data_IF_662587718665
#
_entry.id   IF_662587718665
#
_cell.length_a   1.000
_cell.length_b   1.000
_cell.length_c   1.000
_cell.angle_alpha   90.00
_cell.angle_beta   90.00
_cell.angle_gamma   90.00
#
_symmetry.space_group_name_H-M   'P 1'
#
loop_
_entity.id
_entity.type
_entity.pdbx_description
1 polymer ?
#
# COMPACT_ATOMS: atom_id res chain seq x y z
N UNK A 1 -43.21 -0.99 -18.71
CA UNK A 1 -43.75 0.16 -17.64
C UNK A 1 -42.70 0.50 -16.49
N UNK A 2 -41.61 1.40 -16.70
CA UNK A 2 -40.69 1.82 -15.81
C UNK A 2 -40.03 0.74 -14.80
N UNK A 3 -39.24 -0.46 -15.07
CA UNK A 3 -38.49 -1.39 -14.67
C UNK A 3 -37.50 -0.87 -13.60
N UNK A 4 -37.38 0.37 -13.35
CA UNK A 4 -36.36 1.03 -12.41
C UNK A 4 -37.42 2.00 -11.64
N UNK A 5 -37.08 2.57 -10.30
CA UNK A 5 -37.57 2.77 -9.67
C UNK A 5 -36.29 3.89 -9.36
N UNK A 6 -36.89 5.38 -9.22
CA UNK A 6 -35.57 6.73 -9.00
C UNK A 6 -34.87 6.14 -7.53
N UNK A 7 -33.51 6.94 -7.68
CA UNK A 7 -32.80 6.86 -6.36
C UNK A 7 -33.15 8.30 -5.56
N UNK A 8 -34.48 7.97 -5.01
CA UNK A 8 -34.47 9.15 -4.16
C UNK A 8 -34.75 8.73 -2.74
N UNK A 9 -35.04 9.64 -2.11
CA UNK A 9 -35.26 9.25 -0.27
C UNK A 9 -36.75 8.70 -0.17
N UNK A 10 -37.94 8.90 -0.91
CA UNK A 10 -39.20 8.71 -0.96
C UNK A 10 -38.97 6.78 -1.55
N UNK A 11 -38.46 6.63 -2.14
CA UNK A 11 -38.00 5.04 -2.97
C UNK A 11 -37.83 4.16 -1.68
N UNK A 12 -37.01 4.67 -0.80
CA UNK A 12 -36.20 3.90 0.08
C UNK A 12 -36.62 4.07 1.65
N UNK A 13 -38.27 4.95 1.39
CA UNK A 13 -39.45 5.09 2.78
C UNK A 13 -40.34 3.93 2.08
N UNK A 14 -40.85 3.93 0.79
CA UNK A 14 -41.38 2.81 0.30
C UNK A 14 -41.15 1.03 0.79
N UNK A 15 -39.60 1.37 0.38
CA UNK A 15 -39.19 -0.14 0.93
C UNK A 15 -39.47 -0.50 2.33
N UNK A 16 -39.03 0.68 3.46
CA UNK A 16 -39.44 0.73 4.90
C UNK A 16 -40.65 0.36 4.75
N UNK A 17 -41.71 0.89 4.89
CA UNK A 17 -42.92 0.53 4.84
C UNK A 17 -43.57 -0.76 4.21
N UNK A 18 -43.31 -1.04 3.33
CA UNK A 18 -43.84 -2.47 2.95
C UNK A 18 -44.00 -4.06 3.89
N UNK A 19 -45.13 -4.51 3.18
CA UNK A 19 -46.02 -4.94 4.37
C UNK A 19 -44.71 -6.95 4.29
N UNK A 20 -44.46 -7.09 3.45
CA UNK A 20 -43.17 -8.22 3.55
C UNK A 20 -41.76 -7.47 3.19
N UNK A 21 -40.93 -8.87 3.50
CA UNK A 21 -39.77 -8.57 3.19
C UNK A 21 -39.31 -9.02 1.43
N UNK A 22 -40.26 -9.57 0.87
CA UNK A 22 -39.88 -9.66 -0.53
C UNK A 22 -40.28 -8.83 -1.35
N UNK A 23 -41.26 -7.86 -0.59
CA UNK A 23 -41.98 -6.65 -1.30
C UNK A 23 -40.71 -5.97 -1.36
N UNK A 24 -40.31 -5.48 0.23
CA UNK A 24 -38.90 -4.42 0.37
C UNK A 24 -37.78 -4.81 -0.37
N UNK A 25 -37.36 -6.43 -0.63
CA UNK A 25 -35.92 -6.50 -1.84
C UNK A 25 -36.76 -6.01 -3.05
N UNK A 26 -37.59 -6.28 -3.53
CA UNK A 26 -38.32 -5.69 -5.04
C UNK A 26 -38.06 -4.82 -5.03
N UNK A 27 -38.38 -4.00 -4.48
CA UNK A 27 -38.46 -2.32 -4.41
C UNK A 27 -36.95 -2.26 -4.23
N UNK A 28 -35.93 -2.30 -3.69
CA UNK A 28 -34.53 -2.37 -3.82
C UNK A 28 -33.67 -2.30 -5.07
N UNK A 29 -34.09 -3.67 -5.43
CA UNK A 29 -33.66 -4.45 -6.28
C UNK A 29 -33.68 -3.44 -7.51
N UNK A 30 -35.18 -2.79 -7.70
CA UNK A 30 -35.82 -2.03 -8.62
C UNK A 30 -34.99 -0.58 -8.69
N UNK A 31 -34.71 -0.22 -6.88
CA UNK A 31 -33.73 1.24 -7.47
C UNK A 31 -32.47 1.12 -7.94
N UNK A 32 -31.36 -0.32 -7.34
CA UNK A 32 -30.79 -0.28 -7.85
C UNK A 32 -30.25 -0.20 -9.64
N UNK A 33 -31.30 -0.72 -9.97
CA UNK A 33 -31.28 -1.10 -10.95
C UNK A 33 -31.77 0.43 -12.49
N UNK A 34 -31.46 2.02 -11.64
CA UNK A 34 -31.41 2.99 -11.66
C UNK A 34 -29.93 3.31 -12.58
N UNK A 35 -29.85 3.61 -13.66
CA UNK A 35 -28.60 4.20 -14.34
C UNK A 35 -28.14 5.44 -13.99
N UNK A 36 -29.33 6.28 -12.78
CA UNK A 36 -28.51 7.65 -12.98
C UNK A 36 -27.12 7.56 -11.86
N UNK A 37 -26.50 8.82 -12.28
CA UNK A 37 -25.11 8.73 -11.52
C UNK A 37 -25.21 9.81 -10.90
N UNK A 38 -26.05 10.43 -10.31
CA UNK A 38 -25.28 11.35 -9.35
C UNK A 38 -25.06 11.20 -8.40
N UNK A 39 -24.29 12.28 -7.16
CA UNK A 39 -23.81 11.64 -6.26
C UNK A 39 -24.78 11.47 -5.12
N UNK A 40 -25.86 12.23 -4.83
CA UNK A 40 -26.90 11.82 -4.20
C UNK A 40 -27.18 10.73 -4.40
N UNK A 41 -27.83 10.17 -5.73
CA UNK A 41 -28.24 8.85 -6.32
C UNK A 41 -26.83 7.46 -5.92
N UNK A 42 -25.73 7.69 -5.67
CA UNK A 42 -24.53 7.04 -5.22
C UNK A 42 -25.13 6.61 -3.71
N UNK A 43 -25.15 7.53 -3.10
CA UNK A 43 -25.56 7.35 -1.45
C UNK A 43 -26.81 6.94 -1.36
N UNK A 44 -27.94 7.06 -1.60
CA UNK A 44 -29.24 6.82 -2.19
C UNK A 44 -29.31 4.85 -1.75
N UNK A 45 -28.16 5.12 -3.45
CA UNK A 45 -28.04 3.01 -3.78
C UNK A 45 -27.21 2.72 -2.40
N UNK A 46 -26.20 3.21 -1.75
CA UNK A 46 -25.38 2.78 -0.85
C UNK A 46 -26.47 1.61 0.29
N UNK A 47 -27.49 3.27 1.09
CA UNK A 47 -28.33 2.98 1.30
C UNK A 47 -29.26 1.97 1.56
N UNK A 48 -29.39 1.91 0.28
CA UNK A 48 -30.40 0.42 -0.18
C UNK A 48 -29.65 -0.76 -0.10
N UNK A 49 -28.24 -0.62 -0.51
CA UNK A 49 -27.90 -2.07 -0.63
C UNK A 49 -27.38 -2.22 0.76
N UNK A 50 -27.45 -1.42 1.98
CA UNK A 50 -27.04 -1.93 3.53
C UNK A 50 -28.35 -2.29 4.02
N UNK A 51 -29.61 -1.98 3.78
CA UNK A 51 -31.02 -2.46 3.92
C UNK A 51 -31.32 -3.44 3.47
N UNK A 52 -30.92 -4.06 2.13
CA UNK A 52 -31.10 -5.14 1.22
C UNK A 52 -30.43 -6.09 2.19
N UNK A 53 -29.48 -5.77 2.44
CA UNK A 53 -28.29 -6.78 2.96
C UNK A 53 -29.27 -7.37 4.67
N UNK A 54 -29.68 -6.05 4.93
CA UNK A 54 -30.50 -6.71 6.46
C UNK A 54 -31.40 -8.06 6.19
N UNK A 55 -32.17 -7.12 5.29
CA UNK A 55 -33.53 -8.23 5.12
C UNK A 55 -32.99 -9.48 4.41
N UNK A 56 -31.75 -9.29 4.02
CA UNK A 56 -31.73 -10.38 3.28
C UNK A 56 -30.90 -11.56 3.75
N UNK A 57 -30.25 -10.83 5.32
CA UNK A 57 -29.11 -11.66 5.91
C UNK A 57 -30.51 -12.08 6.86
N UNK A 58 -31.30 -11.89 7.20
CA UNK A 58 -32.62 -12.02 8.13
C UNK A 58 -33.57 -12.94 7.83
N UNK A 59 -33.24 -13.60 6.33
CA UNK A 59 -34.09 -14.60 5.85
C UNK A 59 -33.02 -15.62 5.70
N UNK A 60 -31.49 -15.54 5.37
CA UNK A 60 -30.61 -16.26 4.96
C UNK A 60 -30.56 -16.79 3.91
N UNK A 61 -30.61 -15.44 2.86
CA UNK A 61 -30.41 -15.65 1.50
C UNK A 61 -29.76 -14.30 0.48
N UNK A 62 -28.54 -14.30 1.58
CA UNK A 62 -27.37 -13.57 1.36
C UNK A 62 -26.33 -14.02 0.60
N UNK A 63 -26.57 -15.34 -0.22
CA UNK A 63 -25.74 -15.69 -0.35
C UNK A 63 -25.37 -15.45 -2.02
N UNK A 64 -25.97 -15.12 -2.59
CA UNK A 64 -25.92 -14.34 -4.01
C UNK A 64 -25.86 -12.76 -3.92
N UNK A 65 -25.79 -12.29 -3.47
CA UNK A 65 -26.17 -10.68 -3.04
C UNK A 65 -25.14 -9.96 -3.68
N UNK A 66 -23.84 -10.46 -4.00
CA UNK A 66 -22.76 -9.92 -4.04
C UNK A 66 -22.49 -10.24 -5.60
N UNK A 67 -23.27 -11.12 -5.78
CA UNK A 67 -23.27 -11.34 -7.36
C UNK A 67 -23.71 -10.93 -8.71
N UNK A 68 -25.47 -10.06 -7.43
CA UNK A 68 -26.24 -9.80 -8.49
C UNK A 68 -25.53 -8.01 -8.27
N UNK A 69 -24.92 -7.74 -7.23
CA UNK A 69 -24.51 -6.05 -7.48
C UNK A 69 -22.96 -6.11 -8.57
N UNK A 70 -22.18 -7.49 -8.69
CA UNK A 70 -21.10 -6.90 -9.83
C UNK A 70 -21.46 -6.32 -10.61
N UNK A 71 -22.60 -6.28 -11.78
CA UNK A 71 -22.78 -5.41 -12.85
C UNK A 71 -22.96 -3.74 -12.18
N UNK A 72 -23.41 -3.69 -10.75
CA UNK A 72 -23.03 -2.35 -10.21
C UNK A 72 -22.02 -1.82 -9.89
N UNK A 73 -20.99 -2.99 -9.39
CA UNK A 73 -19.64 -2.57 -8.76
C UNK A 73 -18.96 -1.72 -10.37
N UNK A 74 -19.06 -2.21 -11.31
CA UNK A 74 -18.36 -1.99 -12.76
C UNK A 74 -18.79 -0.09 -13.28
N UNK A 75 -19.95 0.06 -12.32
CA UNK A 75 -19.94 1.50 -13.11
C UNK A 75 -20.21 2.63 -11.89
N UNK A 76 -18.95 2.71 -10.60
CA UNK A 76 -18.87 2.91 -9.04
C UNK A 76 -17.66 3.03 -8.92
N UNK A 77 -17.43 3.97 -8.59
CA UNK A 77 -15.76 4.38 -8.40
C UNK A 77 -15.06 2.83 -7.55
N UNK A 78 -13.68 2.49 -7.32
CA UNK A 78 -13.06 1.65 -6.77
C UNK A 78 -13.46 1.76 -5.53
N UNK A 79 -13.33 2.77 -4.91
CA UNK A 79 -13.36 2.98 -3.11
C UNK A 79 -14.31 3.08 -2.66
N UNK A 80 -15.58 3.51 -3.83
CA UNK A 80 -17.27 3.17 -3.40
C UNK A 80 -17.48 1.70 -3.18
N UNK A 81 -17.13 0.90 -4.60
CA UNK A 81 -16.75 -0.19 -4.01
C UNK A 81 -16.56 -1.35 -2.86
N UNK A 82 -15.36 -1.23 -2.53
CA UNK A 82 -14.60 -1.70 -1.61
C UNK A 82 -15.58 -1.05 -0.32
N UNK A 83 -16.00 0.04 0.23
CA UNK A 83 -16.53 0.65 0.61
C UNK A 83 -18.18 -0.34 1.10
N UNK A 84 -18.38 -0.46 -0.10
CA UNK A 84 -20.05 -1.54 -0.23
C UNK A 84 -19.90 -3.03 0.05
N UNK A 85 -18.75 -3.14 -0.30
CA UNK A 85 -18.47 -5.17 -0.35
C UNK A 85 -18.43 -5.26 1.32
N UNK A 86 -16.90 -4.03 1.74
CA UNK A 86 -17.03 -4.12 3.48
C UNK A 86 -18.44 -3.73 4.60
N UNK A 87 -18.73 -3.46 4.08
CA UNK A 87 -20.31 -2.72 4.71
C UNK A 87 -21.17 -3.79 4.58
N UNK A 88 -21.78 -4.87 3.46
CA UNK A 88 -22.20 -5.99 2.97
C UNK A 88 -21.59 -7.11 4.00
N UNK A 89 -20.27 -7.63 4.37
CA UNK A 89 -19.77 -8.27 5.14
C UNK A 89 -19.28 -7.86 6.52
N UNK A 90 -19.61 -6.85 7.03
CA UNK A 90 -19.81 -6.65 8.19
C UNK A 90 -21.25 -6.81 8.55
N UNK A 91 -22.55 -6.26 8.01
CA UNK A 91 -23.38 -6.73 8.34
C UNK A 91 -24.06 -8.36 8.57
N UNK A 92 -23.33 -9.00 7.64
CA UNK A 92 -23.67 -10.38 7.79
C UNK A 92 -23.30 -11.00 8.76
N UNK A 93 -21.82 -10.75 9.21
CA UNK A 93 -21.39 -10.81 10.61
C UNK A 93 -21.68 -10.58 11.91
N UNK A 94 -22.63 -9.51 11.67
CA UNK A 94 -23.53 -9.19 13.20
C UNK A 94 -25.18 -10.14 13.18
N UNK A 95 -24.88 -11.29 12.53
CA UNK A 95 -25.72 -12.12 12.84
C UNK A 95 -25.29 -13.17 13.08
N UNK A 96 -25.92 -14.20 13.81
CA UNK A 96 -25.06 -15.10 14.67
C UNK A 96 -25.41 -16.35 14.04
N UNK A 97 -24.36 -17.45 13.53
CA UNK A 97 -24.92 -18.39 12.46
C UNK A 97 -24.63 -18.11 11.57
N UNK A 98 -24.43 -17.07 11.01
CA UNK A 98 -24.01 -16.50 9.43
C UNK A 98 -22.25 -17.11 8.89
N UNK A 99 -21.53 -17.95 9.76
CA UNK A 99 -19.85 -18.21 9.51
C UNK A 99 -19.93 -19.05 8.26
N UNK A 100 -20.90 -19.77 7.80
CA UNK A 100 -20.43 -20.00 6.50
C UNK A 100 -20.91 -19.28 4.95
N UNK A 101 -21.73 -18.48 5.83
CA UNK A 101 -22.15 -17.87 4.30
C UNK A 101 -21.66 -16.49 4.29
N UNK A 102 -20.51 -15.76 5.79
CA UNK A 102 -19.50 -14.94 5.18
C UNK A 102 -18.55 -15.83 4.89
N UNK A 103 -18.23 -17.15 4.73
CA UNK A 103 -16.95 -17.51 3.76
C UNK A 103 -17.59 -18.09 2.14
N UNK A 104 -18.97 -18.60 2.06
CA UNK A 104 -18.67 -18.41 0.83
C UNK A 104 -19.02 -17.25 0.44
N UNK A 105 -19.26 -16.10 0.69
CA UNK A 105 -19.24 -14.58 -0.06
C UNK A 105 -18.07 -13.93 0.05
N UNK A 106 -17.07 -14.27 1.06
CA UNK A 106 -15.57 -14.09 0.78
C UNK A 106 -14.70 -14.66 -0.27
N UNK A 107 -15.13 -16.00 -0.06
CA UNK A 107 -14.34 -16.96 -1.34
C UNK A 107 -15.14 -16.20 -2.68
N UNK A 108 -16.05 -16.20 -2.87
CA UNK A 108 -16.67 -16.14 -4.00
C UNK A 108 -16.26 -14.54 -4.08
N UNK A 109 -16.14 -13.58 -3.55
CA UNK A 109 -15.71 -12.40 -4.49
C UNK A 109 -13.80 -12.41 -4.43
N UNK A 110 -13.30 -12.83 -3.57
CA UNK A 110 -11.62 -13.13 -3.93
C UNK A 110 -11.57 -13.58 -5.20
N UNK A 111 -12.73 -14.61 -5.90
CA UNK A 111 -12.27 -15.02 -7.44
C UNK A 111 -12.62 -13.81 -8.09
N UNK A 112 -13.86 -12.88 -7.64
CA UNK A 112 -14.33 -11.81 -8.55
C UNK A 112 -13.21 -10.85 -8.35
N UNK A 113 -12.77 -10.74 -7.73
CA UNK A 113 -11.58 -9.83 -7.64
C UNK A 113 -10.24 -10.02 -7.96
N UNK A 114 -10.05 -11.09 -8.00
CA UNK A 114 -8.93 -11.97 -9.22
C UNK A 114 -9.16 -11.39 -10.68
N UNK A 115 -10.44 -12.08 -11.14
CA UNK A 115 -10.64 -11.48 -12.61
C UNK A 115 -10.70 -10.24 -12.84
N UNK A 116 -11.71 -9.12 -12.01
CA UNK A 116 -11.04 -7.54 -12.23
C UNK A 116 -9.89 -6.97 -11.87
N UNK A 117 -8.76 -7.85 -11.58
CA UNK A 117 -7.70 -7.02 -11.00
C UNK A 117 -7.95 -5.89 -9.97
N UNK A 118 -8.50 -6.24 -9.01
CA UNK A 118 -8.79 -5.32 -7.83
C UNK A 118 -7.83 -5.73 -6.88
N UNK A 119 -6.70 -5.43 -6.62
CA UNK A 119 -5.53 -5.95 -5.89
C UNK A 119 -6.12 -5.52 -4.35
N UNK A 120 -6.30 -4.31 -3.89
CA UNK A 120 -6.20 -3.89 -2.82
C UNK A 120 -7.93 -4.52 -1.97
N UNK A 121 -8.36 -4.51 -2.93
CA UNK A 121 -9.83 -5.11 -2.44
C UNK A 121 -9.71 -6.33 -2.36
N UNK A 122 -9.09 -7.32 -3.34
CA UNK A 122 -8.94 -8.52 -2.85
C UNK A 122 -8.29 -8.67 -1.77
N UNK A 123 -7.20 -8.24 -1.30
CA UNK A 123 -6.18 -9.00 -0.43
C UNK A 123 -6.85 -8.49 0.97
N UNK A 124 -7.80 -7.34 1.50
CA UNK A 124 -9.04 -7.42 2.69
C UNK A 124 -9.84 -8.18 2.15
N UNK A 125 -10.55 -8.67 1.54
CA UNK A 125 -11.35 -9.92 1.45
C UNK A 125 -10.20 -11.03 1.85
N UNK A 126 -9.31 -11.06 1.64
CA UNK A 126 -8.31 -12.70 1.76
C UNK A 126 -8.46 -12.73 2.98
N UNK A 127 -7.64 -11.89 3.63
CA UNK A 127 -7.85 -11.49 5.28
C UNK A 127 -8.87 -11.83 5.93
N UNK A 128 -10.09 -11.14 5.78
CA UNK A 128 -10.94 -11.36 6.57
C UNK A 128 -11.47 -12.61 5.99
N UNK A 129 -11.33 -13.52 4.92
CA UNK A 129 -11.62 -15.09 4.95
C UNK A 129 -11.20 -15.52 5.71
N UNK A 130 -9.03 -15.44 5.81
CA UNK A 130 -8.74 -16.61 6.60
C UNK A 130 -9.13 -16.02 7.83
N UNK A 131 -9.46 -15.13 8.69
CA UNK A 131 -9.90 -15.10 10.14
C UNK A 131 -11.10 -15.82 9.92
N UNK A 132 -11.74 -15.48 9.15
CA UNK A 132 -13.16 -16.85 9.34
C UNK A 132 -12.88 -18.30 9.52
N UNK A 133 -11.69 -18.30 8.46
CA UNK A 133 -11.25 -19.48 8.73
C UNK A 133 -10.49 -20.47 9.79
N UNK A 134 -10.03 -19.40 9.82
CA UNK A 134 -9.06 -20.08 11.59
C UNK A 134 -10.04 -20.02 12.62
N UNK A 135 -11.70 -19.00 12.75
CA UNK A 135 -12.36 -19.58 13.77
C UNK A 135 -13.15 -21.16 12.93
N UNK A 136 -13.25 -21.39 11.84
CA UNK A 136 -13.82 -22.72 11.68
C UNK A 136 -13.33 -23.65 12.00
N UNK A 137 -11.46 -23.57 12.29
CA UNK A 137 -10.61 -24.27 12.12
C UNK A 137 -9.72 -24.89 10.94
N UNK A 138 -10.50 -24.46 9.72
CA UNK A 138 -9.91 -24.79 8.12
C UNK A 138 -8.38 -24.04 8.35
N UNK A 139 -7.84 -24.35 9.23
CA UNK A 139 -6.12 -24.20 9.41
C UNK A 139 -5.31 -23.92 8.16
N UNK A 140 -5.07 -25.15 7.55
CA UNK A 140 -4.88 -25.29 5.90
C UNK A 140 -5.16 -24.26 4.78
N UNK A 141 -6.34 -24.32 4.42
CA UNK A 141 -6.76 -23.02 4.00
C UNK A 141 -6.44 -21.28 4.33
N UNK A 142 -6.81 -21.67 5.30
CA UNK A 142 -6.65 -20.31 6.41
C UNK A 142 -5.06 -19.64 6.37
N UNK A 143 -4.23 -20.67 6.79
CA UNK A 143 -2.25 -20.47 6.30
C UNK A 143 -2.12 -20.52 4.84
N UNK A 144 -2.36 -20.89 3.92
CA UNK A 144 -2.15 -21.05 2.32
C UNK A 144 -2.43 -19.46 2.02
N UNK A 145 -3.72 -18.95 2.21
CA UNK A 145 -4.36 -17.59 2.10
C UNK A 145 -3.20 -16.48 2.47
N UNK A 146 -3.00 -16.50 3.85
CA UNK A 146 -2.49 -15.33 4.93
C UNK A 146 -0.97 -15.75 3.73
N UNK A 147 -0.04 -17.12 3.41
CA UNK A 147 1.07 -16.68 2.96
C UNK A 147 1.15 -16.41 1.37
N UNK A 148 -0.31 -16.24 0.82
CA UNK A 148 -0.57 -15.32 -0.44
C UNK A 148 -0.63 -14.25 -0.13
N UNK A 149 -0.89 -13.84 0.54
CA UNK A 149 -1.40 -12.13 0.96
C UNK A 149 -0.01 -11.61 1.83
N UNK A 150 1.00 -12.36 2.23
CA UNK A 150 2.26 -12.09 2.62
C UNK A 150 3.09 -11.57 1.36
N UNK A 151 3.51 -12.66 0.43
CA UNK A 151 4.32 -12.31 -0.50
C UNK A 151 3.44 -11.44 -0.98
N UNK A 152 1.99 -10.63 -1.68
CA UNK A 152 1.59 -9.73 -2.30
C UNK A 152 2.10 -8.65 -1.45
N UNK A 153 2.63 -8.58 -0.19
CA UNK A 153 2.85 -6.81 0.86
C UNK A 153 4.19 -6.75 0.02
N UNK A 154 5.13 -7.91 -0.21
CA UNK A 154 6.68 -8.19 -0.53
C UNK A 154 6.89 -7.48 -1.79
N UNK A 155 5.92 -8.01 -2.76
CA UNK A 155 5.97 -7.75 -3.97
C UNK A 155 5.40 -5.71 -4.15
N UNK A 156 4.32 -5.85 -3.38
CA UNK A 156 4.10 -4.62 -3.45
C UNK A 156 4.91 -3.43 -3.20
N UNK A 157 5.50 -3.58 -1.63
CA UNK A 157 6.84 -2.77 -1.64
C UNK A 157 8.23 -2.83 -2.89
N UNK A 158 8.47 -3.81 -3.55
CA UNK A 158 9.00 -3.53 -4.72
C UNK A 158 8.71 -2.85 -5.69
N UNK A 159 7.22 -2.76 -5.96
CA UNK A 159 6.56 -2.14 -7.31
C UNK A 159 6.98 -0.62 -6.40
N UNK A 160 6.55 -0.20 -5.22
CA UNK A 160 6.92 1.46 -4.65
C UNK A 160 7.94 1.53 -4.46
N UNK A 161 9.14 0.60 -4.49
CA UNK A 161 10.20 0.85 -4.40
C UNK A 161 11.13 1.55 -5.78
N UNK A 162 10.46 1.47 -6.18
CA UNK A 162 10.65 2.26 -8.00
C UNK A 162 10.80 3.61 -7.53
N UNK A 163 9.61 4.20 -7.11
CA UNK A 163 9.14 5.76 -6.43
C UNK A 163 8.91 6.18 -5.65
N UNK A 164 8.33 5.49 -4.49
CA UNK A 164 8.50 6.15 -3.01
C UNK A 164 9.29 4.97 -1.94
N UNK A 165 10.01 5.03 -1.75
CA UNK A 165 10.83 4.38 -0.70
C UNK A 165 10.11 4.50 0.55
N UNK A 166 9.33 5.56 1.08
CA UNK A 166 8.68 5.54 2.62
C UNK A 166 7.11 4.60 2.48
N UNK A 167 6.70 4.83 1.21
CA UNK A 167 5.48 3.65 1.18
C UNK A 167 6.17 1.90 1.49
N UNK A 168 6.96 2.33 0.27
CA UNK A 168 7.39 0.78 -0.13
C UNK A 168 8.05 0.01 1.65
N UNK A 169 8.80 0.46 2.62
CA UNK A 169 9.33 0.61 3.92
C UNK A 169 7.83 -0.07 4.86
N UNK A 170 7.19 0.58 4.70
CA UNK A 170 5.54 0.43 5.08
C UNK A 170 5.34 -0.92 4.44
N UNK A 171 4.85 -1.34 3.42
CA UNK A 171 5.33 -2.58 3.00
C UNK A 171 5.67 -4.02 3.20
N UNK A 172 6.92 -3.21 3.36
CA UNK A 172 8.19 -4.40 3.63
C UNK A 172 8.06 -4.61 5.32
N UNK A 173 7.65 -3.81 5.89
CA UNK A 173 7.35 -4.07 7.01
C UNK A 173 6.36 -4.98 7.88
N UNK A 174 5.17 -4.68 7.07
CA UNK A 174 3.61 -5.52 6.91
C UNK A 174 3.99 -7.36 7.13
N UNK A 175 5.01 -7.05 5.29
CA UNK A 175 5.66 -8.26 5.34
C UNK A 175 6.55 -8.96 6.06
N UNK A 176 7.38 -8.32 7.05
CA UNK A 176 8.46 -8.92 7.90
C UNK A 176 7.65 -9.18 9.06
N UNK A 177 6.55 -8.66 9.81
CA UNK A 177 5.46 -8.83 10.84
C UNK A 177 5.32 -10.31 10.56
N UNK A 178 4.98 -10.62 9.42
CA UNK A 178 3.60 -11.32 8.99
C UNK A 178 4.83 -13.09 8.83
N UNK A 179 6.18 -12.53 8.07
CA UNK A 179 7.17 -14.02 8.17
C UNK A 179 7.39 -14.46 9.18
N UNK A 180 7.62 -13.26 10.74
CA UNK A 180 8.03 -13.71 11.75
C UNK A 180 7.19 -14.06 12.32
N UNK A 181 6.05 -13.84 12.82
CA UNK A 181 4.99 -14.46 12.84
C UNK A 181 4.69 -15.89 12.18
N UNK A 182 5.10 -16.45 10.95
CA UNK A 182 5.00 -17.86 10.72
C UNK A 182 6.54 -17.73 10.42
N UNK A 183 7.43 -17.69 11.19
CA UNK A 183 8.62 -18.18 11.59
C UNK A 183 9.41 -18.49 9.63
N UNK A 184 8.75 -18.30 9.50
CA UNK A 184 9.15 -18.08 7.29
C UNK A 184 10.81 -17.40 7.35
N UNK A 185 11.58 -18.36 6.74
CA UNK A 185 12.93 -17.65 6.45
C UNK A 185 13.43 -16.38 5.18
N UNK A 186 12.14 -16.25 4.97
CA UNK A 186 11.99 -14.98 4.08
C UNK A 186 11.69 -13.35 4.73
N UNK A 187 11.66 -13.76 5.91
CA UNK A 187 11.62 -12.61 6.80
C UNK A 187 12.75 -11.92 6.94
N UNK A 188 13.92 -12.28 6.51
CA UNK A 188 15.43 -11.76 6.30
C UNK A 188 15.17 -10.90 5.15
N UNK A 189 14.58 -11.63 4.14
CA UNK A 189 14.58 -10.45 2.73
C UNK A 189 13.68 -9.31 2.56
N UNK A 190 12.70 -9.21 3.54
CA UNK A 190 11.63 -8.48 4.12
C UNK A 190 12.66 -7.18 4.90
N UNK A 191 13.18 -7.57 6.03
CA UNK A 191 13.74 -6.87 6.92
C UNK A 191 15.09 -6.44 5.57
N UNK A 192 15.58 -6.40 5.10
CA UNK A 192 16.77 -6.80 4.43
C UNK A 192 16.59 -5.38 3.34
N UNK A 193 15.25 -5.33 3.15
CA UNK A 193 14.30 -4.38 2.25
C UNK A 193 13.82 -3.01 2.69
N UNK A 194 13.89 -3.25 3.87
CA UNK A 194 13.17 -2.31 4.59
C UNK A 194 14.61 -1.26 5.33
N UNK A 195 15.74 -1.98 5.59
CA UNK A 195 16.96 -1.28 5.97
C UNK A 195 17.43 -0.56 4.43
N UNK A 196 17.42 -1.13 3.02
CA UNK A 196 17.94 -0.55 2.12
C UNK A 196 16.71 0.88 1.89
N UNK A 197 15.44 0.45 2.16
CA UNK A 197 14.88 1.69 2.26
C UNK A 197 14.76 2.66 3.19
N UNK A 198 15.21 2.42 3.92
CA UNK A 198 16.26 3.51 5.15
C UNK A 198 17.26 4.22 4.86
N UNK A 199 17.98 3.91 4.11
CA UNK A 199 19.26 4.45 3.55
C UNK A 199 18.88 5.16 2.50
N UNK A 200 17.92 4.62 1.42
CA UNK A 200 17.25 5.28 0.44
C UNK A 200 16.69 6.73 0.61
N UNK A 201 16.11 6.74 1.65
CA UNK A 201 15.53 7.91 2.25
C UNK A 201 16.20 9.10 3.48
N UNK A 202 17.24 8.81 3.35
CA UNK A 202 18.45 9.24 4.13
C UNK A 202 18.41 9.29 5.62
N UNK A 203 17.83 7.79 5.35
CA UNK A 203 17.88 7.52 7.28
C UNK A 203 18.67 6.65 8.09
N UNK A 204 19.95 6.72 7.12
CA UNK A 204 20.98 5.35 7.12
C UNK A 204 21.22 5.54 8.59
N UNK A 205 21.70 6.23 9.12
CA UNK A 205 21.54 6.43 10.84
C UNK A 205 21.04 5.20 11.95
N UNK A 206 19.71 5.22 11.35
CA UNK A 206 18.62 4.10 11.87
C UNK A 206 18.71 2.85 11.67
N UNK A 207 19.61 2.51 10.33
CA UNK A 207 19.87 1.33 10.11
C UNK A 207 20.34 0.47 11.58
N UNK A 208 21.56 0.92 11.72
CA UNK A 208 22.28 0.76 13.41
C UNK A 208 21.56 0.07 14.17
N UNK A 209 20.96 1.36 14.66
CA UNK A 209 19.39 0.85 15.55
C UNK A 209 18.50 0.16 15.49
N UNK A 210 17.94 -0.07 14.19
CA UNK A 210 17.47 -1.03 13.77
C UNK A 210 17.84 -2.68 14.04
N UNK A 211 19.42 -2.61 13.62
CA UNK A 211 20.06 -4.18 13.61
C UNK A 211 20.51 -4.56 15.12
N UNK A 212 20.38 -3.47 16.21
CA UNK A 212 21.27 -3.52 17.05
C UNK A 212 19.61 -3.98 18.61
N UNK A 213 18.80 -3.54 17.91
CA UNK A 213 17.12 -3.81 18.76
C UNK A 213 16.92 -5.67 18.61
N UNK A 214 16.80 -5.54 19.96
CA UNK A 214 16.27 -6.66 20.49
C UNK A 214 15.80 -7.91 19.51
N UNK A 215 14.98 -7.45 18.29
CA UNK A 215 14.39 -7.82 17.51
C UNK A 215 15.45 -8.36 16.50
N UNK A 216 15.68 -7.20 15.70
CA UNK A 216 17.45 -6.88 15.18
C UNK A 216 18.58 -8.15 15.48
N UNK A 217 18.70 -8.56 16.44
CA UNK A 217 19.92 -9.34 16.71
C UNK A 217 19.18 -10.68 16.80
N UNK A 218 18.11 -10.81 16.12
CA UNK A 218 18.16 -12.76 16.03
C UNK A 218 18.18 -12.78 14.49
N UNK A 219 18.43 -11.96 13.85
CA UNK A 219 18.38 -11.83 11.66
C UNK A 219 20.18 -11.68 11.56
N UNK A 220 20.91 -11.63 12.36
CA UNK A 220 22.30 -11.23 12.37
C UNK A 220 22.72 -12.37 11.77
N UNK A 221 23.85 -11.77 10.50
CA UNK A 221 24.42 -12.57 9.41
C UNK A 221 25.02 -12.09 7.95
N UNK A 222 25.24 -12.22 6.95
CA UNK A 222 25.63 -11.87 6.21
C UNK A 222 24.88 -10.89 4.98
N UNK A 223 23.63 -11.13 5.51
CA UNK A 223 22.49 -10.11 5.27
C UNK A 223 22.65 -8.66 5.65
N UNK A 224 22.57 -9.12 6.80
CA UNK A 224 22.73 -7.68 7.49
C UNK A 224 23.71 -7.11 7.52
N UNK A 225 24.71 -7.99 7.73
CA UNK A 225 26.00 -7.12 7.57
C UNK A 225 25.99 -6.21 6.56
N UNK A 226 25.82 -6.97 5.13
CA UNK A 226 26.18 -6.24 3.96
C UNK A 226 25.14 -4.97 3.92
N UNK A 227 24.19 -4.86 4.66
CA UNK A 227 23.24 -4.24 4.74
C UNK A 227 23.63 -2.23 5.39
N UNK A 228 24.76 -3.10 6.48
CA UNK A 228 25.60 -2.43 7.62
C UNK A 228 26.63 -1.34 6.73
N UNK A 229 27.04 -2.55 6.04
CA UNK A 229 28.28 -1.96 5.28
C UNK A 229 28.09 -0.78 4.11
N UNK A 230 26.57 -1.08 3.47
CA UNK A 230 26.09 -0.16 2.43
C UNK A 230 25.71 1.71 3.76
N UNK A 231 25.55 1.09 4.55
CA UNK A 231 24.69 2.11 5.50
C UNK A 231 25.91 3.17 5.99
N UNK A 232 27.07 2.13 6.20
CA UNK A 232 28.36 2.59 6.68
C UNK A 232 28.80 3.54 5.63
N UNK A 233 29.07 3.03 4.02
CA UNK A 233 29.78 3.44 2.70
C UNK A 233 28.80 4.90 2.62
N UNK A 234 27.38 4.93 2.65
CA UNK A 234 26.67 6.25 2.66
C UNK A 234 26.60 6.84 3.84
N UNK A 235 27.08 6.98 5.51
CA UNK A 235 27.13 8.12 6.01
C UNK A 235 28.45 8.50 5.96
N UNK A 236 29.71 7.49 5.42
CA UNK A 236 30.75 8.33 5.00
C UNK A 236 31.20 8.79 3.96
N UNK A 237 30.08 8.97 3.26
CA UNK A 237 30.64 9.57 1.48
C UNK A 237 31.62 8.71 0.85
N UNK A 238 31.15 7.49 0.97
CA UNK A 238 32.74 6.71 0.21
C UNK A 238 32.17 5.47 -0.81
N UNK A 239 31.97 6.32 -2.12
CA UNK A 239 31.95 4.92 -3.54
C UNK A 239 33.36 4.14 -2.88
N UNK A 240 33.97 4.52 -2.92
CA UNK A 240 35.27 3.47 -2.24
C UNK A 240 34.78 2.25 -1.41
N UNK A 241 34.11 2.99 -0.26
CA UNK A 241 33.65 1.61 0.86
C UNK A 241 32.25 1.07 -0.18
N UNK A 242 31.62 1.94 -0.68
CA UNK A 242 30.94 1.18 -1.64
C UNK A 242 30.91 -0.14 -2.54
N UNK A 243 31.11 0.52 -3.30
CA UNK A 243 32.38 -0.13 -4.16
C UNK A 243 32.81 -2.12 -3.36
N UNK A 244 33.86 -1.46 -2.34
CA UNK A 244 34.50 -2.65 -1.31
C UNK A 244 33.28 -3.66 -0.53
N UNK A 245 32.05 -2.60 -0.44
CA UNK A 245 30.68 -3.61 0.20
C UNK A 245 30.15 -4.60 -1.03
N UNK A 246 29.80 -4.10 -2.35
CA UNK A 246 29.28 -4.72 -3.34
C UNK A 246 30.33 -6.18 -3.54
N UNK A 247 31.54 -5.93 -3.58
CA UNK A 247 32.41 -7.02 -3.87
C UNK A 247 32.37 -8.14 -3.10
N UNK A 248 32.44 -7.44 -1.62
CA UNK A 248 32.57 -8.17 -0.23
C UNK A 248 31.10 -9.06 0.17
N UNK A 249 29.81 -8.34 -0.50
CA UNK A 249 28.85 -9.05 -0.18
C UNK A 249 28.30 -9.42 -1.44
N UNK A 250 28.92 -9.73 -2.50
CA UNK A 250 28.41 -9.93 -4.18
C UNK A 250 27.21 -10.70 -3.93
N UNK A 251 27.27 -12.31 -3.02
CA UNK A 251 25.49 -12.64 -3.48
C UNK A 251 24.70 -11.88 -2.56
N UNK A 252 24.85 -11.22 -1.42
CA UNK A 252 23.72 -10.71 -1.27
C UNK A 252 23.59 -9.35 -1.63
N UNK A 253 24.26 -8.89 -2.11
CA UNK A 253 24.08 -7.28 -2.80
C UNK A 253 24.06 -6.72 -4.41
N UNK A 254 24.80 -7.85 -4.98
CA UNK A 254 24.84 -8.14 -6.49
C UNK A 254 24.09 -8.97 -7.32
N UNK A 255 24.03 -10.09 -6.69
CA UNK A 255 23.04 -11.08 -6.78
C UNK A 255 21.71 -10.90 -6.65
N UNK A 256 21.24 -10.27 -5.80
CA UNK A 256 20.04 -9.69 -5.41
C UNK A 256 19.21 -8.34 -6.18
N UNK A 257 18.29 -9.75 -7.02
CA UNK A 257 17.83 -8.31 -8.15
C UNK A 257 17.23 -7.40 -7.97
N UNK A 258 16.56 -7.13 -6.62
CA UNK A 258 15.89 -5.85 -6.21
C UNK A 258 16.84 -4.57 -5.91
N UNK A 259 18.24 -5.01 -4.90
CA UNK A 259 19.27 -4.39 -4.78
C UNK A 259 20.11 -3.69 -5.80
N UNK A 260 19.89 -4.81 -6.83
CA UNK A 260 20.95 -4.58 -8.16
C UNK A 260 20.13 -3.29 -8.80
N UNK A 261 19.22 -3.48 -9.35
CA UNK A 261 18.09 -2.18 -9.39
C UNK A 261 18.30 -0.92 -9.05
N UNK A 262 18.39 -0.55 -7.23
CA UNK A 262 18.61 0.09 -7.03
C UNK A 262 20.14 1.11 -6.54
N UNK A 263 21.05 0.07 -7.05
CA UNK A 263 22.31 -0.10 -6.95
C UNK A 263 22.40 1.71 -7.69
N UNK A 264 22.43 2.11 -8.92
CA UNK A 264 22.68 3.31 -9.90
C UNK A 264 21.77 4.68 -8.86
N UNK A 265 20.91 4.96 -8.38
CA UNK A 265 20.54 5.56 -7.15
C UNK A 265 21.22 5.64 -5.80
N UNK A 266 21.65 4.48 -5.16
CA UNK A 266 22.77 4.52 -4.28
C UNK A 266 23.63 5.24 -4.52
N UNK A 267 24.82 4.74 -6.23
CA UNK A 267 25.39 5.43 -6.09
C UNK A 267 25.66 6.60 -6.11
N UNK A 268 24.27 7.43 -7.04
CA UNK A 268 24.08 8.97 -6.93
C UNK A 268 23.87 9.39 -5.83
N UNK A 269 23.09 8.63 -4.51
CA UNK A 269 23.24 9.37 -3.54
C UNK A 269 24.24 9.47 -2.45
N UNK A 270 25.31 8.56 -2.63
CA UNK A 270 26.78 8.53 -1.89
C UNK A 270 27.43 9.65 -2.16
N UNK A 271 27.14 9.63 -3.50
CA UNK A 271 27.96 10.70 -4.56
C UNK A 271 27.88 12.22 -4.39
N UNK A 272 26.56 12.44 -4.40
CA UNK A 272 25.74 13.63 -3.77
C UNK A 272 25.81 14.23 -2.57
N UNK A 273 27.26 14.09 -2.00
CA UNK A 273 27.81 14.48 -0.65
C UNK A 273 27.51 16.17 -0.87
N UNK A 274 27.20 16.83 0.54
CA UNK A 274 26.72 18.57 1.15
C UNK A 274 27.65 19.40 0.28
N UNK A 275 29.47 18.73 0.84
CA UNK A 275 29.96 19.48 0.64
C UNK A 275 31.06 19.33 -0.56
N UNK A 276 30.40 18.21 -1.46
CA UNK A 276 30.94 18.18 -2.90
C UNK A 276 29.54 19.23 -3.72
N UNK A 277 28.39 18.76 -3.53
CA UNK A 277 27.56 19.60 -3.98
C UNK A 277 27.36 21.13 -3.52
N UNK A 278 28.20 21.80 -2.39
CA UNK A 278 28.39 22.94 -2.44
C UNK A 278 29.70 24.12 -3.06
N UNK A 279 30.27 22.87 -2.59
CA UNK A 279 31.72 23.06 -4.14
C UNK A 279 31.49 23.56 -5.40
N UNK A 280 30.86 22.35 -5.55
CA UNK A 280 30.35 22.34 -7.02
C UNK A 280 29.48 23.71 -7.46
N UNK A 281 28.97 23.74 -6.46
CA UNK A 281 27.84 25.22 -6.51
C UNK A 281 28.69 25.93 -6.36
N UNK A 282 29.81 26.70 -5.59
CA UNK A 282 30.57 27.61 -5.04
C UNK A 282 31.40 27.82 -6.88
N UNK A 283 31.75 26.84 -7.11
CA UNK A 283 32.68 26.61 -8.55
C UNK A 283 31.59 27.55 -9.61
N UNK A 284 30.59 26.55 -9.59
CA UNK A 284 29.78 27.26 -10.86
C UNK A 284 29.35 28.55 -10.86
N UNK A 285 28.82 29.24 -9.50
CA UNK A 285 28.63 30.79 -9.63
C UNK A 285 30.01 31.70 -9.54
N UNK A 286 31.10 30.75 -9.28
CA UNK A 286 32.35 31.55 -9.51
C UNK A 286 33.06 31.67 -11.11
N UNK A 287 32.24 30.32 -11.67
CA UNK A 287 32.40 30.55 -13.12
C UNK A 287 31.14 31.26 -13.87
N UNK A 288 30.77 32.16 -13.16
CA UNK A 288 29.22 33.05 -14.00
C UNK A 288 28.39 32.26 -14.83
N UNK A 289 28.36 30.53 -14.52
CA UNK A 289 27.75 29.93 -14.96
C UNK A 289 25.77 29.83 -14.34
N UNK A 290 25.62 30.19 -13.21
CA UNK A 290 25.08 29.97 -12.27
C UNK A 290 25.08 31.73 -11.22
N UNK A 291 24.15 31.93 -11.28
CA UNK A 291 23.67 33.25 -10.64
C UNK A 291 22.93 33.10 -9.55
N UNK A 292 24.29 33.10 -8.54
CA UNK A 292 23.42 32.87 -7.02
C UNK A 292 24.53 33.35 -6.36
N UNK A 293 24.56 32.88 -4.70
CA UNK A 293 25.35 33.29 -3.35
C UNK A 293 24.99 32.03 -2.76
N UNK A 294 25.92 31.41 -2.81
CA UNK A 294 25.96 30.00 -1.15
C UNK A 294 26.33 30.93 0.10
N UNK A 295 24.97 30.52 1.00
CA UNK A 295 25.75 31.03 2.77
C UNK A 295 26.30 29.65 3.29
N UNK A 296 27.27 29.64 3.35
CA UNK A 296 28.11 28.30 3.91
C UNK A 296 27.59 27.92 6.01
N UNK A 297 27.02 29.41 5.92
CA UNK A 297 26.55 29.60 7.69
C UNK A 297 25.28 28.63 7.89
N UNK A 298 24.15 28.71 6.72
CA UNK A 298 23.02 28.48 7.31
C UNK A 298 22.80 27.43 5.81
N UNK A 299 23.47 26.95 4.90
CA UNK A 299 23.31 26.02 4.18
C UNK A 299 22.43 26.45 2.73
N UNK A 300 22.23 27.47 2.69
CA UNK A 300 21.29 27.91 1.79
C UNK A 300 22.38 28.80 0.36
N UNK A 301 21.63 28.49 -0.73
CA UNK A 301 21.74 29.01 -1.90
C UNK A 301 20.31 29.79 -2.44
N UNK A 302 21.12 31.11 -2.75
CA UNK A 302 20.52 32.53 -3.03
C UNK A 302 20.26 32.32 -4.94
N UNK A 303 19.66 32.43 -4.88
CA UNK A 303 19.45 32.65 -6.82
C UNK A 303 18.58 34.06 -6.74
N UNK A 304 19.65 34.26 -7.91
CA UNK A 304 19.25 35.86 -8.66
C UNK A 304 18.87 35.82 -9.72
N UNK A 305 17.49 36.31 -9.77
CA UNK A 305 16.58 36.49 -11.42
C UNK A 305 16.79 36.89 -12.28
N UNK A 306 18.01 37.95 -11.86
CA UNK A 306 18.84 39.17 -12.95
C UNK A 306 20.20 38.57 -13.43
N UNK A 307 20.98 38.15 -14.51
CA UNK A 307 22.16 38.04 -14.44
C UNK A 307 23.26 39.42 -14.26
N UNK A 308 22.90 40.38 -14.13
CA UNK A 308 23.32 41.85 -14.29
C UNK A 308 23.94 42.74 -12.40
N UNK A 309 23.15 41.70 -11.86
CA UNK A 309 23.48 42.12 -10.48
C UNK A 309 24.23 41.33 -9.98
N UNK A 310 25.32 40.46 -10.44
CA UNK A 310 26.91 40.13 -10.34
C UNK A 310 27.81 41.11 -10.47
N UNK A 311 27.66 42.01 -11.71
CA UNK A 311 28.51 42.82 -11.39
C UNK A 311 28.74 43.89 -10.34
N UNK A 312 27.72 44.08 -9.46
CA UNK A 312 27.56 45.26 -8.82
C UNK A 312 27.98 44.84 -7.16
N UNK A 313 28.74 44.22 -7.08
CA UNK A 313 28.85 43.38 -5.84
C UNK A 313 30.90 43.20 -5.72
N UNK A 314 31.25 44.11 -6.53
CA UNK A 314 32.77 43.99 -6.77
C UNK A 314 33.33 45.63 -5.65
N UNK A 315 32.80 46.52 -5.27
CA UNK A 315 32.78 47.34 -4.26
C UNK A 315 32.57 47.02 -2.78
N UNK A 316 33.12 46.29 -1.76
CA UNK A 316 33.36 46.73 -0.62
C UNK A 316 34.67 45.47 0.10
#
# INVERSE_FOLDING_TARGET
MTTHLPAIANSLALALKAKSVEESISILQRVLGDLSSSPDNLSIKEQAITKLTEFLTQENKAENLLTQLRPYFTLIPKAKTAKIVRGIIDVVAKVPGTTELQISLCREMVQWTHVEKRTFLRQRVEARLAALLMETKEYTEALSLLSNLIKGDLQSGILHAEKDYKTAYGYFYEAFEAFNALEDPREVYSLKYMLLCNVMVNQADDVAGIISSKAGLQYLGPDLDAMKAIADAYSKHSLKLFEASLENFKAQLGEDPIIHRHSSSLYELIELHVNHVESKLSQVILDKRFAGTLDQGVGCLIIFNDPKLMLSMKQH
#
